data_IF_938593765919
#
_entry.id   IF_938593765919
#
_cell.length_a   1.000
_cell.length_b   1.000
_cell.length_c   1.000
_cell.angle_alpha   90.00
_cell.angle_beta   90.00
_cell.angle_gamma   90.00
#
_symmetry.space_group_name_H-M   'P 1'
#
loop_
_entity.id
_entity.type
_entity.pdbx_description
1 polymer ?
#
# COMPACT_ATOMS: atom_id res chain seq x y z
N UNK A 1 -4.72 -2.44 30.13
CA UNK A 1 -4.12 -1.02 29.48
C UNK A 1 -5.07 -0.77 28.79
N UNK A 2 -6.37 0.22 29.05
CA UNK A 2 -7.11 1.30 28.27
C UNK A 2 -6.27 1.99 27.56
N UNK A 3 -6.38 1.32 25.83
CA UNK A 3 -5.94 2.10 24.92
C UNK A 3 -7.08 3.38 25.19
N UNK A 4 -6.48 4.50 25.01
CA UNK A 4 -7.35 5.68 24.65
C UNK A 4 -7.78 5.89 23.20
N UNK A 5 -8.60 5.48 22.90
CA UNK A 5 -8.63 5.25 21.29
C UNK A 5 -8.80 6.51 21.10
N UNK A 6 -8.99 8.13 21.37
CA UNK A 6 -8.97 9.47 21.36
C UNK A 6 -7.90 9.99 20.96
N UNK A 7 -6.92 9.46 22.09
CA UNK A 7 -5.53 9.54 21.78
C UNK A 7 -4.99 8.90 20.04
N UNK A 8 -5.30 8.20 19.67
CA UNK A 8 -4.71 7.71 18.39
C UNK A 8 -5.67 8.45 17.10
N UNK A 9 -6.86 8.98 17.76
CA UNK A 9 -7.27 9.45 16.42
C UNK A 9 -6.66 11.09 16.71
N UNK A 10 -6.49 11.70 17.48
CA UNK A 10 -5.84 12.81 17.07
C UNK A 10 -4.59 12.27 17.05
N UNK A 11 -3.56 11.61 17.26
CA UNK A 11 -2.47 11.35 16.88
C UNK A 11 -2.33 11.42 15.04
N UNK A 12 -3.52 10.48 14.58
CA UNK A 12 -3.84 10.81 13.53
C UNK A 12 -4.00 11.45 12.62
N UNK A 13 -4.66 12.56 12.80
CA UNK A 13 -5.01 13.89 12.63
C UNK A 13 -3.93 14.89 12.37
N UNK A 14 -3.11 14.66 13.47
CA UNK A 14 -1.89 15.55 13.85
C UNK A 14 -1.27 15.33 12.78
N UNK A 15 -1.25 14.38 12.18
CA UNK A 15 -0.30 14.09 11.13
C UNK A 15 -0.36 13.56 10.14
N UNK A 16 -1.81 13.58 9.53
CA UNK A 16 -2.51 13.54 8.48
C UNK A 16 -1.77 14.01 7.17
N UNK A 17 -1.81 15.02 7.18
CA UNK A 17 -0.53 15.60 5.96
C UNK A 17 0.86 14.91 5.79
N UNK A 18 1.44 14.25 7.02
CA UNK A 18 2.89 13.90 6.58
C UNK A 18 2.35 12.32 6.31
N UNK A 19 1.13 11.30 6.74
CA UNK A 19 0.53 10.61 6.41
C UNK A 19 0.38 9.95 4.46
N UNK A 20 -0.17 11.02 4.24
CA UNK A 20 -0.17 11.66 2.98
C UNK A 20 0.71 11.94 2.09
N UNK A 21 1.60 12.20 2.64
CA UNK A 21 2.68 12.78 1.39
C UNK A 21 3.48 11.39 1.53
N UNK A 22 4.04 10.30 2.09
CA UNK A 22 4.31 9.21 2.08
C UNK A 22 3.84 8.64 1.15
N UNK A 23 2.13 7.92 1.82
CA UNK A 23 1.34 7.32 0.74
C UNK A 23 1.48 7.96 -1.18
N UNK A 24 1.99 9.53 -1.18
CA UNK A 24 1.70 9.95 -2.16
C UNK A 24 3.20 9.46 -2.84
N UNK A 25 4.37 9.41 -2.03
CA UNK A 25 5.61 9.14 -2.28
C UNK A 25 5.68 7.61 -2.79
N UNK A 26 5.38 7.35 -2.29
CA UNK A 26 4.86 5.58 -2.67
C UNK A 26 4.22 5.46 -4.06
N UNK A 27 2.78 5.84 -4.02
CA UNK A 27 2.44 5.82 -5.14
C UNK A 27 3.15 6.42 -6.51
N UNK A 28 4.03 7.32 -6.52
CA UNK A 28 4.53 7.79 -7.60
C UNK A 28 5.50 6.98 -7.96
N UNK A 29 6.17 6.18 -7.24
CA UNK A 29 7.18 4.96 -7.59
C UNK A 29 6.19 3.86 -8.31
N UNK A 30 6.40 3.75 -9.62
CA UNK A 30 5.73 2.97 -10.83
C UNK A 30 6.20 1.29 -9.40
N UNK A 31 5.85 0.78 -9.73
CA UNK A 31 5.97 -0.93 -9.61
C UNK A 31 5.01 -2.31 -10.14
N UNK A 32 5.05 -1.86 -11.19
CA UNK A 32 4.14 -2.54 -12.57
C UNK A 32 4.71 -3.97 -12.28
N UNK A 33 4.62 -5.33 -11.96
CA UNK A 33 5.18 -5.93 -11.66
C UNK A 33 5.00 -7.08 -13.36
N UNK A 34 4.12 -6.81 -14.06
CA UNK A 34 3.75 -7.45 -15.56
C UNK A 34 4.77 -7.14 -16.56
N UNK A 35 5.17 -6.09 -15.77
CA UNK A 35 6.38 -5.37 -16.71
C UNK A 35 7.62 -5.23 -16.10
N UNK A 36 8.03 -5.43 -15.16
CA UNK A 36 9.04 -5.74 -14.46
C UNK A 36 9.58 -4.54 -13.92
N UNK A 37 9.11 -3.27 -13.95
CA UNK A 37 8.76 -1.89 -13.70
C UNK A 37 8.94 -1.37 -12.20
N UNK A 38 10.40 -1.05 -11.59
CA UNK A 38 10.57 -0.14 -10.68
C UNK A 38 9.79 -1.27 -9.36
N UNK A 39 10.29 -2.55 -9.63
CA UNK A 39 9.81 -3.64 -8.11
C UNK A 39 10.81 -3.01 -6.95
N UNK A 40 12.10 -3.38 -7.54
CA UNK A 40 13.18 -3.45 -6.86
C UNK A 40 13.23 -1.77 -5.94
N UNK A 41 13.36 -0.96 -6.56
CA UNK A 41 12.76 0.76 -5.84
C UNK A 41 11.73 0.65 -4.54
N UNK A 42 10.28 0.25 -5.48
CA UNK A 42 9.46 0.26 -4.08
C UNK A 42 9.75 -0.92 -3.16
N UNK A 43 10.19 -2.34 -3.12
CA UNK A 43 10.64 -2.65 -2.69
C UNK A 43 11.58 -2.23 -1.07
N UNK A 44 12.50 -1.48 -2.31
CA UNK A 44 13.17 -0.50 -0.72
C UNK A 44 12.33 0.29 0.06
N UNK A 45 11.42 0.93 -0.88
CA UNK A 45 10.75 2.39 -0.67
C UNK A 45 9.97 1.72 1.31
N UNK A 46 9.45 0.57 0.74
CA UNK A 46 8.76 -0.82 1.95
C UNK A 46 9.38 -0.61 2.92
N UNK A 47 10.27 -1.38 2.63
CA UNK A 47 11.50 -1.74 3.88
C UNK A 47 12.15 -0.89 4.55
N UNK A 48 12.19 0.47 4.02
CA UNK A 48 12.51 1.79 4.33
C UNK A 48 11.65 2.19 5.56
N UNK A 49 10.04 1.94 5.18
CA UNK A 49 9.25 2.26 6.24
C UNK A 49 8.60 1.61 7.00
N UNK A 50 9.43 0.81 6.96
CA UNK A 50 9.01 -0.22 7.77
C UNK A 50 10.02 -0.18 8.97
N UNK A 51 11.65 0.21 8.75
CA UNK A 51 12.83 0.15 9.88
C UNK A 51 12.01 1.40 10.23
N UNK A 52 11.39 2.63 9.72
CA UNK A 52 11.49 3.78 10.51
C UNK A 52 9.98 3.73 11.62
N UNK A 53 9.48 2.37 11.24
CA UNK A 53 8.37 2.15 12.51
C UNK A 53 9.41 1.54 13.57
N UNK A 54 10.45 1.09 13.64
CA UNK A 54 10.67 0.59 14.20
C UNK A 54 11.16 -1.11 14.04
N UNK A 55 11.21 -1.71 12.91
CA UNK A 55 10.52 -3.01 12.75
C UNK A 55 12.34 -3.86 12.59
N UNK A 56 12.33 -4.46 12.52
CA UNK A 56 13.51 -5.29 12.22
C UNK A 56 13.35 -6.06 10.89
N UNK A 57 13.73 -5.82 9.44
CA UNK A 57 13.51 -5.78 8.21
C UNK A 57 14.45 -6.30 7.48
N UNK A 58 13.75 -7.47 6.65
CA UNK A 58 14.76 -8.47 5.61
C UNK A 58 14.37 -8.19 4.45
N UNK A 59 15.07 -8.58 3.17
CA UNK A 59 14.42 -8.79 1.79
C UNK A 59 14.89 -9.70 1.59
N UNK A 60 13.70 -10.51 1.37
CA UNK A 60 13.86 -11.82 1.02
C UNK A 60 13.58 -11.89 -0.25
N UNK A 61 14.79 -12.88 -1.24
CA UNK A 61 14.74 -12.81 -2.52
C UNK A 61 13.56 -14.43 -2.72
N UNK A 62 13.19 -14.19 -4.37
CA UNK A 62 12.51 -15.28 -4.34
C UNK A 62 12.82 -15.15 -5.66
N UNK A 63 12.05 -16.10 -6.85
CA UNK A 63 12.09 -16.28 -8.41
C UNK A 63 12.29 -15.40 -8.95
N UNK A 64 10.74 -14.58 -8.23
CA UNK A 64 9.90 -13.46 -8.83
C UNK A 64 10.70 -12.24 -7.84
N UNK A 65 10.55 -11.39 -7.50
CA UNK A 65 10.28 -9.91 -6.81
C UNK A 65 10.42 -10.53 -5.39
N UNK A 66 11.28 -9.65 -4.50
CA UNK A 66 11.61 -9.90 -3.03
C UNK A 66 10.58 -9.63 -2.32
N UNK A 67 10.52 -10.64 -1.34
CA UNK A 67 9.01 -10.34 -0.24
C UNK A 67 10.17 -9.48 0.75
N UNK A 68 9.99 -8.12 1.43
CA UNK A 68 9.40 -7.18 2.04
C UNK A 68 9.37 -8.01 3.56
N UNK A 69 9.65 -8.16 4.23
CA UNK A 69 9.64 -9.02 5.78
C UNK A 69 9.97 -7.47 7.14
N UNK A 70 9.07 -7.34 7.66
CA UNK A 70 9.13 -6.54 8.90
C UNK A 70 9.13 -7.50 9.94
N UNK A 71 9.69 -7.26 11.24
CA UNK A 71 9.15 -7.71 12.47
C UNK A 71 9.35 -6.49 13.24
N UNK A 72 8.29 -6.28 14.38
CA UNK A 72 8.27 -6.21 15.49
C UNK A 72 8.06 -6.15 16.44
N UNK A 73 9.01 -5.75 17.84
CA UNK A 73 9.00 -6.66 19.42
C UNK A 73 7.68 -6.28 19.56
N UNK A 74 6.85 -6.61 20.07
CA UNK A 74 5.62 -6.62 21.27
C UNK A 74 5.52 -7.29 22.30
N UNK A 75 5.15 -6.80 23.25
CA UNK A 75 4.84 -7.04 24.98
C UNK A 75 3.67 -7.94 25.44
N UNK A 76 2.36 -8.35 24.02
CA UNK A 76 1.29 -9.15 24.18
C UNK A 76 1.72 -10.62 24.33
N UNK A 77 1.08 -11.89 24.60
CA UNK A 77 0.80 -12.76 24.33
C UNK A 77 0.61 -13.39 23.13
N UNK A 78 -0.18 -12.71 22.26
CA UNK A 78 -0.42 -12.85 20.87
C UNK A 78 0.41 -12.10 19.73
N UNK A 79 0.66 -13.02 18.78
CA UNK A 79 1.27 -12.09 17.39
C UNK A 79 0.30 -11.77 16.62
N UNK A 80 0.08 -10.80 15.94
CA UNK A 80 -0.06 -10.47 14.73
C UNK A 80 0.46 -10.29 13.24
N UNK A 81 -0.26 -11.10 12.79
CA UNK A 81 0.60 -10.59 11.29
C UNK A 81 -0.38 -9.89 9.87
N UNK A 82 0.30 -8.96 9.41
CA UNK A 82 -0.44 -8.17 8.67
C UNK A 82 0.28 -9.16 6.83
N UNK A 83 -0.05 -8.99 6.10
CA UNK A 83 0.42 -9.38 4.85
C UNK A 83 -0.51 -8.09 3.35
N UNK A 84 0.23 -8.41 2.76
CA UNK A 84 -0.20 -6.98 1.86
C UNK A 84 0.60 -7.09 0.70
N UNK A 85 0.52 -6.48 -0.35
CA UNK A 85 1.24 -6.43 -1.87
C UNK A 85 1.65 -4.80 -2.33
N UNK A 86 2.85 -4.79 -2.88
CA UNK A 86 3.31 -3.62 -3.16
C UNK A 86 3.41 -2.85 -4.85
N UNK A 87 3.34 -4.59 -5.19
CA UNK A 87 2.98 -4.52 -7.11
C UNK A 87 1.28 -3.92 -7.38
N UNK A 88 1.33 -3.01 -8.80
CA UNK A 88 0.38 -2.50 -9.27
C UNK A 88 -0.06 -3.08 -10.38
N UNK A 89 -1.33 -3.20 -10.77
CA UNK A 89 -1.49 -3.55 -12.20
C UNK A 89 -1.17 -2.44 -12.85
N UNK A 90 -0.96 -2.48 -14.50
CA UNK A 90 -0.74 -1.43 -15.88
C UNK A 90 -1.51 -0.76 -15.65
N UNK A 91 -1.02 0.60 -16.07
CA UNK A 91 -1.99 1.82 -15.96
C UNK A 91 -3.18 2.23 -17.28
N UNK A 92 -2.40 1.46 -18.15
CA UNK A 92 -3.18 1.18 -19.46
C UNK A 92 -4.81 0.53 -19.65
N UNK A 93 -5.50 1.63 -20.25
CA UNK A 93 -4.73 2.39 -21.12
C UNK A 93 -4.65 3.72 -20.91
N UNK A 94 -4.17 4.78 -21.30
CA UNK A 94 -3.62 5.90 -20.06
C UNK A 94 -4.59 7.43 -20.58
N UNK A 95 -5.34 7.69 -21.92
CA UNK A 95 -6.26 8.48 -22.69
C UNK A 95 -7.49 8.06 -21.40
N UNK A 96 -7.92 7.25 -20.70
CA UNK A 96 -8.98 7.18 -19.73
C UNK A 96 -8.12 8.08 -18.46
N UNK A 97 -7.11 8.17 -18.07
CA UNK A 97 -6.93 8.77 -16.93
C UNK A 97 -7.04 10.59 -17.05
N UNK A 98 -7.35 10.84 -16.38
CA UNK A 98 -7.36 12.53 -16.38
C UNK A 98 -6.47 13.05 -15.93
N UNK A 99 -4.80 12.28 -15.42
CA UNK A 99 -3.92 13.12 -15.12
C UNK A 99 -2.80 11.65 -15.10
N UNK A 100 -1.69 12.06 -15.02
CA UNK A 100 -0.23 10.51 -14.75
C UNK A 100 -1.04 9.90 -13.76
N UNK A 101 -0.87 8.45 -14.18
CA UNK A 101 -1.40 7.28 -12.87
C UNK A 101 -0.58 7.62 -11.93
N UNK A 102 0.93 8.24 -11.90
CA UNK A 102 1.53 8.07 -11.03
C UNK A 102 2.02 9.56 -10.93
N UNK A 103 1.57 10.37 -10.82
CA UNK A 103 1.36 11.97 -10.31
C UNK A 103 1.06 11.66 -8.93
N UNK A 104 -0.18 11.02 -7.94
CA UNK A 104 -0.34 10.81 -6.79
C UNK A 104 -1.16 12.29 -6.63
N UNK A 105 -1.78 12.95 -7.39
CA UNK A 105 -2.29 13.90 -7.36
C UNK A 105 -3.43 13.71 -6.36
N UNK A 106 -4.04 15.14 -6.14
CA UNK A 106 -5.47 15.02 -4.36
C UNK A 106 -6.04 16.37 -5.15
N UNK A 107 -7.49 15.51 -5.53
CA UNK A 107 -8.38 16.66 -6.04
C UNK A 107 -9.89 16.22 -5.23
N UNK A 108 -10.47 17.32 -5.02
CA UNK A 108 -11.25 17.09 -3.71
C UNK A 108 -11.60 16.71 -2.75
N UNK A 109 -10.12 16.54 -2.33
CA UNK A 109 -10.09 15.78 -0.92
C UNK A 109 -9.82 14.23 -1.27
N UNK A 110 -9.52 13.79 -2.72
CA UNK A 110 -9.81 12.36 -3.10
C UNK A 110 -7.74 12.61 -3.88
N UNK A 111 -7.19 11.46 -3.74
CA UNK A 111 -6.06 10.52 -3.87
C UNK A 111 -6.55 9.75 -4.67
N UNK A 112 -5.66 10.55 -6.84
CA UNK A 112 -5.97 9.90 -7.80
C UNK A 112 -4.48 9.09 -7.40
N UNK A 113 -4.33 8.21 -7.63
CA UNK A 113 -3.20 7.56 -8.61
C UNK A 113 -3.20 6.07 -8.57
N UNK A 114 -2.64 5.36 -9.45
CA UNK A 114 -2.41 3.69 -9.63
C UNK A 114 -1.59 3.53 -8.34
N UNK A 115 -2.28 2.40 -7.79
CA UNK A 115 -2.26 1.65 -6.41
C UNK A 115 -2.46 2.05 -5.38
N UNK A 116 -3.37 3.19 -5.30
CA UNK A 116 -3.86 4.18 -4.05
C UNK A 116 -4.92 3.31 -3.40
N UNK A 117 -5.60 2.84 -4.25
CA UNK A 117 -7.15 1.72 -3.34
C UNK A 117 -6.02 0.03 -3.86
N UNK A 118 -5.47 -0.32 -4.57
CA UNK A 118 -4.76 -1.37 -4.60
C UNK A 118 -3.47 -1.67 -4.50
N UNK A 119 -2.71 -1.55 -3.64
CA UNK A 119 -3.04 -1.79 -2.13
C UNK A 119 -2.12 -0.79 -0.95
N UNK A 120 -2.02 0.40 -1.81
CA UNK A 120 -0.44 0.90 -1.29
C UNK A 120 -1.74 2.30 0.36
N UNK A 121 -2.85 2.31 -0.31
CA UNK A 121 -3.22 2.82 0.56
C UNK A 121 -3.41 2.34 1.79
N UNK A 122 -3.15 1.04 1.99
CA UNK A 122 -3.24 0.43 3.08
C UNK A 122 -2.37 0.29 3.83
N UNK A 123 -0.99 0.76 3.86
CA UNK A 123 -0.20 1.26 4.62
C UNK A 123 -0.26 2.45 5.38
N UNK A 124 -1.41 3.29 5.22
CA UNK A 124 -2.10 4.86 5.81
C UNK A 124 -3.21 4.43 6.39
N UNK A 125 -4.11 3.45 6.47
CA UNK A 125 -5.36 3.31 6.56
C UNK A 125 -6.64 4.19 5.36
N UNK A 126 -5.57 4.44 4.85
CA UNK A 126 -6.87 5.54 3.53
C UNK A 126 -7.03 4.95 2.60
N UNK A 127 -8.69 4.85 1.94
CA UNK A 127 -9.33 4.27 0.92
C UNK A 127 -8.78 5.86 -0.08
N UNK A 128 -8.15 5.35 -1.00
CA UNK A 128 -7.34 6.14 -2.42
C UNK A 128 -8.61 5.51 -2.97
N UNK A 129 -9.13 6.39 -4.21
CA UNK A 129 -9.68 6.01 -5.34
C UNK A 129 -8.35 5.58 -6.18
N UNK A 130 -8.79 4.86 -7.25
CA UNK A 130 -8.32 4.04 -8.74
C UNK A 130 -8.91 5.09 -9.51
N UNK A 131 -8.67 6.40 -9.56
CA UNK A 131 -9.46 6.92 -10.75
C UNK A 131 -8.79 6.78 -12.08
N UNK A 132 -9.67 6.68 -13.23
CA UNK A 132 -10.85 7.03 -13.18
C UNK A 132 -11.36 6.52 -14.71
N UNK A 133 -12.71 6.36 -14.80
CA UNK A 133 -13.05 5.65 -16.25
C UNK A 133 -14.51 6.50 -16.33
N UNK A 134 -14.22 8.19 -16.27
CA UNK A 134 -15.53 8.99 -16.73
C UNK A 134 -16.33 9.07 -15.84
N UNK A 135 -15.66 9.62 -14.26
CA UNK A 135 -16.48 10.55 -12.82
C UNK A 135 -18.35 9.79 -12.34
N UNK A 136 -18.77 9.08 -12.84
CA UNK A 136 -19.98 8.69 -12.89
C UNK A 136 -20.14 7.31 -13.05
N UNK A 137 -20.87 5.96 -12.35
CA UNK A 137 -21.84 5.68 -12.52
C UNK A 137 -22.26 5.02 -11.58
N UNK A 138 -23.06 4.82 -10.70
CA UNK A 138 -23.79 3.94 -9.98
C UNK A 138 -23.50 2.57 -9.81
N UNK A 139 -23.75 2.18 -8.53
CA UNK A 139 -23.74 0.82 -7.79
C UNK A 139 -24.29 -0.16 -8.86
N UNK A 140 -23.07 -0.86 -9.44
CA UNK A 140 -23.39 -2.49 -10.07
C UNK A 140 -22.59 -3.43 -9.10
N UNK A 141 -23.40 -4.57 -8.97
CA UNK A 141 -22.64 -5.36 -7.94
C UNK A 141 -21.24 -6.06 -8.28
N UNK A 142 -20.77 -6.13 -7.19
CA UNK A 142 -19.04 -6.97 -7.13
C UNK A 142 -19.65 -8.16 -8.01
N UNK A 143 -19.18 -7.94 -9.15
CA UNK A 143 -19.09 -8.64 -10.15
C UNK A 143 -17.53 -9.61 -9.84
N UNK A 144 -17.20 -9.96 -9.07
CA UNK A 144 -15.61 -11.61 -8.71
C UNK A 144 -15.28 -11.42 -10.41
N UNK A 145 -14.47 -10.67 -10.39
CA UNK A 145 -13.34 -10.80 -11.21
C UNK A 145 -12.14 -11.75 -10.74
N UNK A 146 -12.21 -13.24 -10.83
CA UNK A 146 -10.97 -14.01 -10.69
C UNK A 146 -10.38 -14.05 -11.93
N UNK A 147 -9.12 -13.50 -11.66
CA UNK A 147 -7.70 -13.55 -12.53
C UNK A 147 -7.81 -14.82 -12.62
N UNK A 148 -7.80 -15.80 -13.92
CA UNK A 148 -6.72 -16.68 -13.94
C UNK A 148 -5.90 -16.54 -15.06
N UNK A 149 -4.73 -15.88 -14.30
CA UNK A 149 -3.37 -15.66 -15.37
C UNK A 149 -2.17 -15.92 -14.40
N UNK A 150 -1.80 -16.68 -13.75
CA UNK A 150 0.09 -17.17 -13.63
C UNK A 150 0.62 -16.47 -13.24
N UNK A 151 0.70 -14.99 -12.39
CA UNK A 151 1.49 -14.50 -11.61
C UNK A 151 0.76 -14.10 -10.53
N UNK A 152 0.94 -14.61 -9.63
CA UNK A 152 0.45 -14.84 -8.11
C UNK A 152 0.95 -13.21 -7.61
N UNK A 153 -0.06 -12.77 -6.73
CA UNK A 153 -0.17 -11.41 -5.54
C UNK A 153 1.25 -11.57 -5.56
N UNK A 154 2.06 -10.57 -5.34
CA UNK A 154 3.71 -10.43 -4.98
C UNK A 154 3.66 -9.37 -3.24
N UNK A 155 3.75 -9.98 -2.17
CA UNK A 155 3.39 -10.12 -1.29
C UNK A 155 4.69 -9.33 0.01
N UNK A 156 4.56 -8.38 0.89
CA UNK A 156 5.12 -8.20 2.33
C UNK A 156 4.26 -8.82 3.13
N UNK A 157 4.92 -8.84 4.51
CA UNK A 157 4.71 -9.48 5.60
C UNK A 157 5.01 -8.98 6.80
N UNK A 158 4.14 -8.05 7.82
CA UNK A 158 4.61 -7.22 8.54
C UNK A 158 4.19 -8.17 10.09
N UNK A 159 5.16 -8.91 11.10
CA UNK A 159 4.75 -9.69 12.39
C UNK A 159 4.88 -8.80 13.41
N UNK A 160 4.14 -8.36 14.08
CA UNK A 160 4.38 -8.04 15.70
C UNK A 160 4.30 -9.25 16.46
N UNK A 161 5.53 -9.15 16.72
CA UNK A 161 5.50 -10.69 18.16
C UNK A 161 5.27 -10.43 19.53
N UNK A 162 4.60 -11.67 20.07
CA UNK A 162 4.54 -11.31 21.26
C UNK A 162 5.93 -11.48 21.90
N UNK A 163 6.07 -10.58 22.78
CA UNK A 163 7.37 -10.47 24.08
C UNK A 163 7.16 -11.88 25.13
N UNK A 164 8.47 -12.27 24.57
CA UNK A 164 9.18 -13.48 25.95
C UNK A 164 9.68 -12.92 26.78
#
# INVERSE_FOLDING_TARGET
>A
MKIEIERIFRHLEEHFDEHLEKLRELCRQPSVAAQGLGMAEVAQMVKELLEGLGAETRLIETSGYPVVYGELAGRGEKTLAFYNHYDVQPPEPLEEWSSDPFSAEVREGRLFARGAADNKGLYYGSNGDEGDKDDQAQGSPLKRALPDSGAGERCYSLFHRAGH
#
